data_IF_029361778303
#
_entry.id   IF_029361778303
#
_cell.length_a   1.000
_cell.length_b   1.000
_cell.length_c   1.000
_cell.angle_alpha   90.00
_cell.angle_beta   90.00
_cell.angle_gamma   90.00
#
_symmetry.space_group_name_H-M   'P 1'
#
loop_
_entity.id
_entity.type
_entity.pdbx_description
1 polymer ?
#
# COMPACT_ATOMS: atom_id res chain seq x y z
N UNK A 1 -0.67 25.67 17.28
CA UNK A 1 -0.23 24.71 16.14
C UNK A 1 0.37 25.97 14.97
N UNK A 2 1.45 26.44 14.45
CA UNK A 2 2.05 26.84 13.57
C UNK A 2 1.27 26.38 11.93
N UNK A 3 1.63 27.20 11.46
CA UNK A 3 0.92 27.17 10.00
C UNK A 3 1.92 26.15 8.77
N UNK A 4 2.13 25.30 9.42
CA UNK A 4 3.12 24.18 8.82
C UNK A 4 2.33 24.02 7.79
N UNK A 5 0.87 23.88 7.44
CA UNK A 5 0.47 23.53 6.28
C UNK A 5 0.38 24.90 4.58
N UNK A 6 1.18 26.18 5.18
CA UNK A 6 0.78 26.97 4.36
C UNK A 6 2.47 27.60 4.18
N UNK A 7 3.48 26.97 4.62
CA UNK A 7 5.09 26.98 4.20
C UNK A 7 5.65 25.42 4.06
N UNK A 8 5.58 25.43 3.17
CA UNK A 8 6.05 23.91 2.66
C UNK A 8 7.70 23.41 2.64
N UNK A 9 8.20 24.86 2.10
CA UNK A 9 9.66 24.81 2.51
C UNK A 9 10.04 25.51 3.44
N UNK A 10 10.11 24.23 4.68
CA UNK A 10 10.65 24.94 5.89
C UNK A 10 12.52 25.07 6.13
N UNK A 11 13.23 24.22 5.61
CA UNK A 11 14.30 24.24 4.95
C UNK A 11 14.82 23.63 6.42
N UNK A 12 14.21 23.04 7.60
CA UNK A 12 14.75 22.50 9.22
C UNK A 12 15.28 21.15 9.08
N UNK A 13 15.33 20.39 7.89
CA UNK A 13 15.70 19.10 7.54
C UNK A 13 16.80 19.21 6.30
N UNK A 14 17.41 20.52 6.11
CA UNK A 14 18.49 20.21 4.78
C UNK A 14 20.12 19.69 5.97
N UNK A 15 19.92 19.33 7.08
CA UNK A 15 20.73 18.62 7.45
C UNK A 15 21.08 17.10 7.84
N UNK A 16 19.79 16.65 7.24
CA UNK A 16 19.73 15.24 7.24
C UNK A 16 18.73 14.69 8.48
N UNK A 17 18.19 15.42 9.24
CA UNK A 17 16.95 15.18 10.20
C UNK A 17 15.60 15.70 9.61
N UNK A 18 15.01 15.02 10.59
CA UNK A 18 13.38 15.31 10.39
C UNK A 18 12.69 15.62 11.55
N UNK A 19 11.75 16.00 11.96
CA UNK A 19 10.65 16.30 12.96
C UNK A 19 9.90 14.85 13.21
N UNK A 20 9.40 14.35 13.67
CA UNK A 20 8.45 13.68 14.24
C UNK A 20 6.74 14.25 14.84
N UNK A 21 5.94 13.19 14.68
CA UNK A 21 4.74 13.94 15.21
C UNK A 21 4.55 14.41 16.73
N UNK A 22 5.14 13.78 17.72
CA UNK A 22 5.59 14.25 18.68
C UNK A 22 6.22 15.27 19.44
N UNK A 23 7.08 15.93 18.36
CA UNK A 23 8.18 16.91 18.20
C UNK A 23 9.28 16.87 18.27
N UNK A 24 10.12 15.42 18.30
CA UNK A 24 11.02 14.64 18.67
C UNK A 24 11.50 15.16 17.11
N UNK A 25 13.07 14.62 16.97
CA UNK A 25 13.89 14.68 15.64
C UNK A 25 14.48 13.46 15.71
N UNK A 26 14.63 12.98 14.26
CA UNK A 26 15.42 11.77 14.24
C UNK A 26 15.73 12.29 12.59
N UNK A 27 16.96 11.22 12.51
CA UNK A 27 17.50 11.21 10.35
C UNK A 27 16.42 10.56 10.28
N UNK A 28 17.01 11.21 8.93
CA UNK A 28 16.05 11.15 7.34
C UNK A 28 16.80 9.22 6.85
N UNK A 29 17.30 8.65 7.23
CA UNK A 29 17.92 7.66 6.97
C UNK A 29 17.57 6.27 7.80
N UNK A 30 16.62 6.75 9.15
CA UNK A 30 16.06 6.03 10.26
C UNK A 30 14.80 4.89 9.47
N UNK A 31 15.25 3.51 10.53
CA UNK A 31 13.98 2.90 9.90
C UNK A 31 12.72 3.21 9.90
N UNK A 32 12.24 4.34 10.94
CA UNK A 32 11.22 4.97 11.00
C UNK A 32 10.84 5.72 9.87
N UNK A 33 12.03 6.37 9.59
CA UNK A 33 11.25 7.16 8.07
C UNK A 33 11.46 6.73 6.60
N UNK A 34 12.16 5.67 6.62
CA UNK A 34 11.32 4.08 5.59
C UNK A 34 10.93 3.66 5.85
N UNK A 35 9.85 3.45 6.81
CA UNK A 35 8.79 2.52 7.30
C UNK A 35 7.78 3.25 6.45
N UNK A 36 8.01 5.05 6.99
CA UNK A 36 6.92 6.26 6.75
C UNK A 36 6.51 6.87 5.27
N UNK A 37 8.22 6.64 4.85
CA UNK A 37 8.10 6.80 3.23
C UNK A 37 8.09 5.91 2.37
N UNK A 38 7.90 4.11 2.39
CA UNK A 38 7.42 3.48 1.94
C UNK A 38 5.81 3.30 1.61
N UNK A 39 5.15 3.17 3.36
CA UNK A 39 3.97 3.95 3.10
C UNK A 39 3.52 5.22 2.31
N UNK A 40 3.96 6.29 2.39
CA UNK A 40 3.83 7.39 1.11
C UNK A 40 3.76 7.23 -0.06
N UNK A 41 4.53 6.16 -0.63
CA UNK A 41 4.75 5.58 -1.62
C UNK A 41 4.13 4.63 -2.32
N UNK A 42 3.36 3.92 -1.30
CA UNK A 42 2.32 3.32 -1.38
C UNK A 42 1.26 4.12 -1.54
N UNK A 43 0.86 4.87 -1.02
CA UNK A 43 -0.54 5.69 -1.31
C UNK A 43 -0.57 6.59 -2.23
N UNK A 44 0.47 7.08 -2.92
CA UNK A 44 0.83 7.65 -4.34
C UNK A 44 0.66 7.02 -5.31
N UNK A 45 0.96 5.58 -5.00
CA UNK A 45 0.72 4.79 -6.18
C UNK A 45 -0.64 4.15 -6.21
N UNK A 46 -1.57 4.42 -5.49
CA UNK A 46 -3.07 3.75 -5.09
C UNK A 46 -3.44 5.13 -6.01
N UNK A 47 -2.84 6.32 -5.59
CA UNK A 47 -3.89 7.96 -6.17
C UNK A 47 -3.45 7.55 -7.58
N UNK A 48 -2.25 7.09 -7.88
CA UNK A 48 -1.90 6.61 -9.62
C UNK A 48 -2.90 5.49 -10.06
N UNK A 49 -3.40 4.72 -9.54
CA UNK A 49 -4.31 3.32 -9.72
C UNK A 49 -5.79 3.94 -9.82
N UNK A 50 -6.39 4.93 -9.11
CA UNK A 50 -7.08 5.94 -9.23
C UNK A 50 -7.31 6.72 -10.09
N UNK A 51 -6.29 6.79 -11.40
CA UNK A 51 -6.74 7.64 -12.67
C UNK A 51 -7.02 6.77 -13.69
N UNK A 52 -7.39 5.45 -13.19
CA UNK A 52 -7.50 4.44 -14.45
C UNK A 52 -8.78 4.17 -14.10
N UNK A 53 -9.59 3.77 -15.26
CA UNK A 53 -10.91 3.11 -15.61
C UNK A 53 -11.11 1.77 -14.47
N UNK A 54 -11.87 2.09 -13.90
CA UNK A 54 -12.43 0.96 -13.16
C UNK A 54 -13.87 1.46 -12.55
N UNK A 55 -14.74 -0.08 -11.88
CA UNK A 55 -16.39 0.05 -11.36
C UNK A 55 -15.95 1.33 -10.11
N UNK A 56 -17.24 2.34 -10.06
CA UNK A 56 -17.42 3.25 -8.96
C UNK A 56 -17.06 2.76 -7.81
N UNK A 57 -17.55 1.54 -7.22
CA UNK A 57 -17.72 1.11 -6.12
C UNK A 57 -16.17 0.41 -5.69
N UNK A 58 -15.25 -0.19 -6.37
CA UNK A 58 -13.83 -0.21 -6.28
C UNK A 58 -13.17 1.06 -6.63
N UNK A 59 -13.65 2.60 -6.66
CA UNK A 59 -12.80 3.40 -6.53
C UNK A 59 -12.97 4.13 -5.22
N UNK A 60 -14.08 3.70 -4.88
CA UNK A 60 -14.72 4.20 -3.31
C UNK A 60 -14.16 3.53 -2.63
N UNK A 61 -13.57 2.36 -2.48
CA UNK A 61 -12.66 1.33 -1.86
C UNK A 61 -11.51 1.57 -1.64
N UNK A 62 -11.14 1.89 -2.71
CA UNK A 62 -9.68 2.65 -2.93
C UNK A 62 -9.50 4.12 -2.34
N UNK A 63 -10.17 4.52 -2.70
CA UNK A 63 -10.30 6.00 -1.68
C UNK A 63 -10.17 5.73 -0.19
N UNK A 64 -10.87 5.10 0.16
CA UNK A 64 -10.94 4.51 1.54
C UNK A 64 -9.71 4.42 1.67
N UNK A 65 -9.58 3.10 1.66
CA UNK A 65 -7.59 2.54 1.77
C UNK A 65 -6.49 3.61 1.36
N UNK A 66 -6.70 4.80 0.42
CA UNK A 66 -5.42 5.60 1.01
C UNK A 66 -5.75 6.96 2.04
N UNK A 67 -7.18 7.14 2.63
CA UNK A 67 -7.01 7.12 4.00
C UNK A 67 -6.77 6.74 5.23
N UNK A 68 -6.70 4.95 4.96
CA UNK A 68 -6.30 4.37 5.91
C UNK A 68 -4.11 4.73 5.76
N UNK A 69 -4.06 5.01 5.01
CA UNK A 69 -2.41 4.60 4.61
C UNK A 69 -2.24 5.89 4.97
N UNK A 70 -2.78 7.04 5.10
CA UNK A 70 -2.61 8.08 5.90
C UNK A 70 -2.76 8.16 6.90
N UNK A 71 -3.67 7.60 7.51
CA UNK A 71 -3.78 7.41 9.17
C UNK A 71 -2.65 6.21 9.47
N UNK A 72 -1.92 5.36 8.82
CA UNK A 72 -0.76 4.20 9.23
C UNK A 72 0.47 5.17 8.98
N UNK A 73 0.30 6.43 7.74
CA UNK A 73 1.47 6.60 7.97
C UNK A 73 0.97 7.74 9.45
N UNK A 74 0.42 8.09 10.04
CA UNK A 74 0.55 9.09 10.93
C UNK A 74 0.98 8.46 12.65
N UNK A 75 0.40 6.75 12.18
CA UNK A 75 0.81 6.13 13.30
C UNK A 75 1.89 5.87 13.29
N UNK A 76 2.65 5.71 12.31
CA UNK A 76 4.30 5.91 12.09
C UNK A 76 5.21 7.10 12.44
N UNK A 77 4.11 8.10 12.38
CA UNK A 77 4.82 9.56 12.23
C UNK A 77 5.11 10.02 13.86
N UNK A 78 4.48 8.85 14.96
CA UNK A 78 4.00 9.60 16.42
C UNK A 78 4.35 7.86 16.88
N UNK A 79 6.17 7.98 17.25
CA UNK A 79 5.91 7.07 18.43
C UNK A 79 5.37 6.67 19.56
N UNK A 80 4.24 5.31 19.64
CA UNK A 80 3.58 4.89 20.67
C UNK A 80 2.06 4.87 20.36
N UNK A 81 1.67 5.77 19.55
CA UNK A 81 0.56 6.19 18.84
C UNK A 81 -0.18 5.19 17.81
N UNK A 82 -1.80 4.88 18.17
CA UNK A 82 -2.06 3.73 17.52
C UNK A 82 -3.21 4.55 16.99
N UNK A 83 -3.55 4.28 15.55
CA UNK A 83 -4.56 4.26 14.58
C UNK A 83 -5.31 3.32 13.43
N UNK A 84 -4.50 2.45 13.22
CA UNK A 84 -5.04 1.03 12.71
C UNK A 84 -4.91 -0.25 13.89
N UNK A 85 -6.32 -0.48 13.45
CA UNK A 85 -7.04 -0.94 14.68
C UNK A 85 -7.77 -2.75 13.80
N UNK A 86 -7.75 -3.74 14.47
CA UNK A 86 -8.30 -4.82 13.87
C UNK A 86 -9.40 -4.51 12.81
N UNK A 87 -10.63 -3.67 12.88
CA UNK A 87 -11.47 -3.16 12.27
C UNK A 87 -11.25 -3.12 10.24
N UNK A 88 -10.05 -2.57 10.70
CA UNK A 88 -9.64 -2.18 9.39
C UNK A 88 -9.00 -3.43 8.64
N UNK A 89 -8.37 -3.87 9.37
CA UNK A 89 -7.41 -5.33 8.49
C UNK A 89 -8.58 -6.48 8.34
N UNK A 90 -10.00 -6.55 8.77
CA UNK A 90 -11.49 -7.21 8.71
C UNK A 90 -11.72 -6.56 7.54
N UNK A 91 -12.35 -5.27 7.26
CA UNK A 91 -12.73 -4.63 6.22
C UNK A 91 -12.07 -5.54 5.54
N UNK A 92 -10.07 -5.32 4.25
CA UNK A 92 -9.87 -5.86 3.82
C UNK A 92 -9.87 -7.14 3.68
N UNK A 93 -9.84 -8.40 4.72
CA UNK A 93 -10.52 -9.50 4.51
C UNK A 93 -11.83 -9.31 3.80
N UNK A 94 -13.01 -8.82 4.15
CA UNK A 94 -13.98 -8.88 3.86
C UNK A 94 -14.28 -7.97 1.69
N UNK A 95 -13.16 -6.93 2.00
CA UNK A 95 -12.91 -7.11 0.31
C UNK A 95 -12.20 -8.02 -0.09
N UNK A 96 -11.44 -8.57 -0.06
CA UNK A 96 -10.60 -9.81 -0.63
C UNK A 96 -11.23 -10.43 -1.06
N UNK A 97 -12.59 -11.40 0.45
CA UNK A 97 -13.53 -11.91 -0.12
C UNK A 97 -14.62 -11.74 -0.92
N UNK A 98 -15.44 -10.68 -0.96
CA UNK A 98 -16.27 -9.77 -2.25
C UNK A 98 -15.28 -10.19 -3.37
N UNK A 99 -13.98 -9.64 -3.38
CA UNK A 99 -13.75 -9.13 -4.79
C UNK A 99 -12.75 -10.53 -5.53
N UNK A 100 -12.86 -11.34 -5.35
CA UNK A 100 -12.14 -13.24 -5.45
C UNK A 100 -13.55 -14.27 -5.56
N UNK A 101 -14.49 -13.82 -5.00
CA UNK A 101 -15.53 -14.91 -5.17
C UNK A 101 -15.89 -14.36 -6.68
N UNK A 102 -16.15 -13.87 -7.81
CA UNK A 102 -15.90 -14.19 -8.99
C UNK A 102 -15.37 -14.21 -9.86
N UNK A 103 -13.99 -14.71 -9.43
CA UNK A 103 -12.70 -14.85 -10.30
C UNK A 103 -12.61 -16.51 -10.25
N UNK A 104 -12.03 -16.87 -11.65
CA UNK A 104 -11.81 -18.12 -12.02
C UNK A 104 -10.79 -18.60 -11.11
N UNK A 105 -10.43 -19.84 -10.54
CA UNK A 105 -9.49 -20.37 -9.72
C UNK A 105 -8.04 -20.99 -10.76
N UNK A 106 -7.35 -20.29 -9.95
CA UNK A 106 -5.78 -19.96 -10.70
C UNK A 106 -5.24 -21.38 -10.97
N UNK A 107 -4.82 -21.97 -11.60
CA UNK A 107 -4.40 -23.26 -12.24
C UNK A 107 -2.21 -23.18 -12.23
N UNK A 108 -2.18 -22.12 -12.85
CA UNK A 108 -0.82 -21.38 -12.73
C UNK A 108 -1.04 -20.28 -12.54
N UNK A 109 1.08 -19.81 -12.42
CA UNK A 109 1.12 -18.27 -11.85
C UNK A 109 0.38 -17.59 -12.64
N UNK A 110 0.45 -16.48 -12.41
CA UNK A 110 -0.04 -14.95 -13.21
C UNK A 110 1.35 -13.93 -13.40
N UNK A 111 1.55 -13.51 -14.34
CA UNK A 111 2.62 -12.51 -14.80
C UNK A 111 1.64 -11.37 -14.00
N UNK A 112 2.53 -10.25 -13.63
CA UNK A 112 1.68 -8.91 -13.38
C UNK A 112 1.81 -8.11 -14.49
N UNK A 113 0.91 -8.33 -15.45
CA UNK A 113 0.90 -7.93 -16.62
C UNK A 113 -1.09 -7.88 -16.96
N UNK A 114 -1.33 -6.98 -18.15
CA UNK A 114 -3.01 -7.22 -18.50
C UNK A 114 -2.97 -5.96 -18.95
N UNK A 115 -4.68 -5.55 -18.64
CA UNK A 115 -4.39 -3.91 -18.64
C UNK A 115 -3.47 -2.99 -18.02
N UNK A 116 -3.35 -1.50 -18.30
CA UNK A 116 -2.91 -0.86 -17.43
C UNK A 116 -2.98 -0.23 -16.14
N UNK A 117 -4.37 -0.44 -15.80
CA UNK A 117 -4.84 -0.56 -14.70
C UNK A 117 -4.67 -1.74 -13.64
N UNK A 118 -4.88 -3.08 -14.42
CA UNK A 118 -4.22 -4.61 -13.83
C UNK A 118 -2.90 -4.34 -13.54
N UNK A 119 -1.59 -3.62 -14.41
CA UNK A 119 -0.37 -3.44 -14.03
C UNK A 119 0.16 -2.84 -13.09
N UNK A 120 -1.45 -1.69 -13.28
CA UNK A 120 -0.52 -0.30 -12.42
C UNK A 120 -1.11 -0.79 -10.77
N UNK A 121 -2.35 -2.21 -10.66
CA UNK A 121 -2.32 -2.54 -9.19
C UNK A 121 -1.39 -3.33 -8.49
N UNK A 122 -0.60 -4.26 -9.62
CA UNK A 122 0.38 -5.30 -9.24
C UNK A 122 1.32 -4.32 -9.05
N UNK A 123 1.69 -3.15 -9.10
CA UNK A 123 3.22 -2.09 -9.15
C UNK A 123 2.41 -2.00 -7.15
N UNK A 124 1.30 -1.49 -6.87
CA UNK A 124 0.94 -1.24 -5.81
C UNK A 124 0.59 -2.42 -4.68
N UNK A 125 0.65 -3.85 -5.19
CA UNK A 125 0.98 -4.97 -4.81
C UNK A 125 2.06 -5.38 -4.29
N UNK A 126 3.09 -4.89 -5.61
CA UNK A 126 4.65 -5.43 -5.05
C UNK A 126 5.34 -3.49 -4.50
N UNK A 127 4.96 -2.75 -4.06
CA UNK A 127 5.19 -1.78 -3.08
C UNK A 127 4.61 -1.95 -1.74
N UNK A 128 3.21 -2.54 -1.21
CA UNK A 128 2.94 -3.09 -0.41
C UNK A 128 3.59 -3.97 0.29
N UNK A 129 3.88 -4.84 -0.36
CA UNK A 129 5.08 -5.80 0.19
C UNK A 129 6.58 -5.29 0.51
N UNK A 130 6.70 -4.23 0.00
CA UNK A 130 7.87 -3.36 0.42
C UNK A 130 8.32 -2.27 1.55
N UNK A 131 6.59 -1.75 1.75
CA UNK A 131 6.21 -1.19 3.05
C UNK A 131 6.09 -2.19 3.96
N UNK A 132 5.67 -3.00 3.79
CA UNK A 132 5.18 -4.53 4.54
C UNK A 132 7.20 -5.07 5.54
N UNK A 133 8.08 -5.28 4.41
CA UNK A 133 9.17 -5.17 5.25
C UNK A 133 10.10 -3.91 5.87
N UNK A 134 9.78 -2.95 5.53
CA UNK A 134 9.99 -1.83 6.40
C UNK A 134 9.33 -1.61 7.89
N UNK A 135 8.22 -2.08 7.46
CA UNK A 135 7.43 -1.85 8.48
C UNK A 135 7.99 -3.40 9.78
N UNK A 136 8.25 -3.97 9.06
CA UNK A 136 9.05 -5.14 9.53
C UNK A 136 10.67 -4.84 10.69
N UNK A 137 10.84 -4.58 9.57
CA UNK A 137 12.36 -3.95 10.00
C UNK A 137 12.22 -2.93 11.12
N UNK A 138 11.39 -2.24 10.72
CA UNK A 138 11.21 -0.96 12.29
C UNK A 138 10.65 -1.84 13.30
N UNK A 139 10.12 -2.88 13.38
CA UNK A 139 9.56 -3.35 14.86
C UNK A 139 10.45 -4.18 15.31
N UNK A 140 11.88 -4.34 14.82
CA UNK A 140 13.00 -4.56 15.53
C UNK A 140 14.24 -3.90 16.27
N UNK A 141 13.77 -2.83 15.65
CA UNK A 141 14.33 -1.81 16.63
C UNK A 141 13.35 -0.86 18.08
N UNK A 142 12.40 -0.90 17.49
CA UNK A 142 10.86 -0.16 17.92
C UNK A 142 9.81 -1.13 18.37
N UNK A 143 8.96 -0.75 19.01
CA UNK A 143 7.91 -1.33 19.63
C UNK A 143 6.84 -0.70 18.73
N UNK A 144 6.57 -1.85 17.97
CA UNK A 144 5.28 -1.11 16.78
C UNK A 144 4.22 -2.25 16.96
N UNK A 145 2.55 -1.98 16.96
CA UNK A 145 1.36 -2.57 16.76
C UNK A 145 1.40 -3.63 15.94
N UNK A 146 0.61 -4.70 16.02
CA UNK A 146 0.66 -5.71 15.30
C UNK A 146 -0.39 -4.93 14.04
N UNK A 147 -1.10 -4.44 13.70
CA UNK A 147 -2.68 -3.92 12.93
C UNK A 147 -1.95 -3.69 11.55
N UNK A 148 -0.50 -2.32 12.22
CA UNK A 148 0.20 -1.79 10.61
C UNK A 148 0.72 -2.90 9.49
N UNK A 149 1.42 -3.44 10.09
CA UNK A 149 2.16 -4.83 9.24
C UNK A 149 0.87 -5.70 8.95
N UNK A 150 -0.19 -6.25 9.72
CA UNK A 150 -1.05 -7.13 8.81
C UNK A 150 -2.01 -6.30 8.19
N UNK A 151 -1.96 -5.05 8.18
CA UNK A 151 -3.06 -4.06 7.58
C UNK A 151 -2.18 -4.27 5.64
N UNK A 152 -1.03 -4.04 5.70
CA UNK A 152 -0.40 -3.72 4.54
C UNK A 152 0.29 -5.42 3.86
N UNK A 153 0.20 -6.38 4.53
CA UNK A 153 0.25 -7.66 4.17
C UNK A 153 -1.07 -7.89 3.57
N UNK A 154 -2.24 -7.90 4.34
CA UNK A 154 -4.01 -7.82 3.76
C UNK A 154 -3.66 -7.21 2.09
N UNK A 155 -3.68 -5.75 2.47
CA UNK A 155 -3.27 -5.14 1.28
C UNK A 155 -2.73 -5.45 -0.32
N UNK A 156 -1.46 -6.26 0.72
CA UNK A 156 -0.92 -6.86 -0.98
C UNK A 156 -1.08 -7.93 -1.36
N UNK A 157 -2.52 -8.71 -0.78
CA UNK A 157 -3.38 -9.64 -1.01
C UNK A 157 -3.99 -9.08 -1.78
N UNK A 158 -4.93 -8.36 -1.71
CA UNK A 158 -6.04 -7.61 -1.73
C UNK A 158 -5.81 -6.76 -3.12
N UNK A 159 -4.41 -6.12 -3.37
CA UNK A 159 -4.06 -5.38 -4.68
C UNK A 159 -3.94 -6.39 -5.81
N UNK A 160 -3.39 -7.82 -5.84
CA UNK A 160 -3.64 -8.91 -6.65
C UNK A 160 -4.90 -9.53 -6.77
N UNK A 161 -5.72 -9.45 -5.92
CA UNK A 161 -7.34 -9.68 -6.45
C UNK A 161 -7.89 -8.61 -7.36
N UNK A 162 -7.52 -7.19 -7.07
CA UNK A 162 -7.74 -6.59 -7.72
C UNK A 162 -7.49 -6.02 -9.31
N UNK A 163 -6.01 -6.67 -9.11
CA UNK A 163 -5.56 -7.02 -10.94
C UNK A 163 -6.11 -7.29 -11.50
N UNK A 164 -6.73 -8.48 -10.87
CA UNK A 164 -7.75 -9.57 -11.37
C UNK A 164 -8.83 -8.79 -12.01
N UNK A 165 -9.47 -8.25 -11.58
CA UNK A 165 -10.47 -7.95 -11.24
C UNK A 165 -10.41 -6.78 -12.28
N UNK A 166 -9.78 -5.91 -12.21
CA UNK A 166 -9.29 -4.51 -13.42
C UNK A 166 -9.04 -4.92 -14.88
N UNK A 167 -8.33 -6.58 -14.55
CA UNK A 167 -7.93 -6.80 -16.00
C UNK A 167 -9.10 -7.30 -16.72
N UNK A 168 -10.11 -7.93 -15.89
CA UNK A 168 -11.25 -8.60 -16.69
C UNK A 168 -12.46 -7.33 -16.74
N UNK A 169 -12.73 -6.46 -15.86
CA UNK A 169 -13.22 -5.04 -16.38
C UNK A 169 -12.75 -4.02 -17.89
N UNK A 170 -11.41 -4.33 -17.98
CA UNK A 170 -10.98 -3.94 -19.47
C UNK A 170 -11.13 -4.88 -20.41
N UNK A 171 -12.09 -5.90 -20.11
CA UNK A 171 -12.40 -7.11 -21.11
C UNK A 171 -11.11 -8.15 -21.72
N UNK A 172 -10.14 -8.09 -20.99
CA UNK A 172 -9.00 -8.85 -20.58
C UNK A 172 -8.90 -10.69 -19.32
N UNK A 173 -8.01 -11.16 -19.84
CA UNK A 173 -7.53 -12.07 -19.09
C UNK A 173 -6.48 -12.25 -18.19
N UNK A 174 -6.71 -13.46 -17.58
CA UNK A 174 -5.43 -13.52 -16.86
C UNK A 174 -4.10 -14.05 -17.41
N UNK A 175 -3.37 -13.20 -17.57
CA UNK A 175 -1.67 -13.42 -18.14
C UNK A 175 -0.74 -14.51 -17.54
N UNK A 176 -1.07 -15.72 -17.77
CA UNK A 176 -0.18 -17.01 -17.82
C UNK A 176 1.05 -17.03 -17.44
N UNK A 177 1.69 -17.67 -16.79
CA UNK A 177 3.04 -17.85 -16.78
C UNK A 177 3.23 -19.03 -17.55
N UNK A 178 4.10 -19.31 -18.86
CA UNK A 178 5.07 -20.34 -18.95
C UNK A 178 5.87 -20.76 -18.79
N UNK A 179 5.99 -22.26 -18.10
CA UNK A 179 7.37 -22.91 -17.39
C UNK A 179 8.35 -23.11 -18.41
N UNK A 180 7.30 -23.86 -20.09
CA UNK A 180 8.23 -24.18 -20.93
C UNK A 180 7.95 -23.41 -22.11
N UNK A 181 8.83 -22.51 -22.43
CA UNK A 181 8.91 -21.60 -23.11
C UNK A 181 9.73 -21.96 -24.64
N UNK A 182 9.42 -22.48 -25.59
CA UNK A 182 10.19 -22.83 -26.68
C UNK A 182 10.97 -21.29 -27.12
N UNK A 183 12.15 -21.50 -26.82
CA UNK A 183 12.90 -20.67 -26.83
C UNK A 183 13.47 -20.58 -28.91
N UNK A 184 12.12 -19.52 -29.22
CA UNK A 184 12.99 -19.61 -30.93
C UNK A 184 14.23 -19.35 -31.15
#
# INVERSE_FOLDING_TARGET
MGNRLSKIATRTGDDGSTGLGDGSRTGKDSARIDALGEVDELNSFVGLLLCEDMPAALREELVSIQHDLFDLGGELCIPGYQMIKEEHVARLDGLLEKYNADLPVLKEFILPAGSRAASTAHVCRTVCRRAERAIVALSKAEQIHAHPRQYVNRLSDLMFVLARVLNRHAGGSDVLWQHERKRG
#
